data_IF_530700761188
#
_entry.id   IF_530700761188
#
_cell.length_a   1.000
_cell.length_b   1.000
_cell.length_c   1.000
_cell.angle_alpha   90.00
_cell.angle_beta   90.00
_cell.angle_gamma   90.00
#
_symmetry.space_group_name_H-M   'P 1'
#
loop_
_entity.id
_entity.type
_entity.pdbx_description
1 polymer ?
#
# COMPACT_ATOMS: atom_id res chain seq x y z
N UNK A 1 -14.13 20.53 2.53
CA UNK A 1 -12.97 19.41 1.98
C UNK A 1 -13.03 17.87 1.83
N UNK A 2 -11.87 16.84 1.67
CA UNK A 2 -12.32 15.44 1.57
C UNK A 2 -11.81 14.68 2.35
N UNK A 3 -12.83 14.25 3.15
CA UNK A 3 -12.40 12.87 3.88
C UNK A 3 -11.23 12.09 3.66
N UNK A 4 -9.88 12.20 3.65
CA UNK A 4 -8.36 11.30 3.28
C UNK A 4 -8.04 10.36 4.47
N UNK A 5 -8.13 9.23 4.17
CA UNK A 5 -7.56 7.82 4.32
C UNK A 5 -5.95 8.02 4.00
N UNK A 6 -5.43 7.82 5.65
CA UNK A 6 -3.90 7.71 4.99
C UNK A 6 -3.43 6.35 5.07
N UNK A 7 -3.00 5.58 4.64
CA UNK A 7 -2.22 4.04 4.69
C UNK A 7 -0.46 4.21 4.07
N UNK A 8 0.40 3.98 5.52
CA UNK A 8 1.89 4.37 4.95
C UNK A 8 2.26 3.16 5.99
N UNK A 9 3.79 3.10 5.47
CA UNK A 9 4.61 1.90 6.12
C UNK A 9 6.08 2.24 6.04
N UNK A 10 6.63 1.55 7.26
CA UNK A 10 6.55 1.53 8.32
C UNK A 10 6.51 2.46 9.20
N UNK A 11 6.22 1.74 10.58
CA UNK A 11 5.64 2.94 11.42
C UNK A 11 7.05 3.19 12.71
N UNK A 12 7.00 4.31 13.02
CA UNK A 12 8.63 4.49 13.86
C UNK A 12 8.19 4.10 15.46
N UNK A 13 7.16 4.19 16.05
CA UNK A 13 6.93 4.19 17.50
C UNK A 13 5.43 3.38 17.56
N UNK A 14 4.26 3.71 16.89
CA UNK A 14 3.00 3.48 17.46
C UNK A 14 2.80 2.65 15.80
N UNK A 15 2.25 1.88 16.07
CA UNK A 15 1.55 0.95 14.65
C UNK A 15 0.56 1.76 14.25
N UNK A 16 -0.67 2.30 14.65
CA UNK A 16 -1.43 3.73 14.25
C UNK A 16 -0.90 4.35 14.06
N UNK A 17 0.33 4.55 13.57
CA UNK A 17 1.25 5.61 12.66
C UNK A 17 0.90 5.55 11.22
N UNK A 18 0.60 4.19 11.07
CA UNK A 18 0.09 3.33 9.70
C UNK A 18 -1.16 4.21 8.87
N UNK A 19 -2.29 4.20 9.99
CA UNK A 19 -3.54 4.53 9.46
C UNK A 19 -4.49 5.57 9.54
N UNK A 20 -4.43 6.52 9.10
CA UNK A 20 -5.08 7.87 9.70
C UNK A 20 -6.24 8.04 8.75
N UNK A 21 -6.62 9.56 9.07
CA UNK A 21 -8.11 10.03 8.57
C UNK A 21 -7.65 11.00 8.81
N UNK A 22 -7.79 12.26 7.84
CA UNK A 22 -7.64 13.43 7.62
C UNK A 22 -6.38 13.50 9.12
N UNK A 23 -5.28 12.95 8.86
CA UNK A 23 -4.43 13.19 9.72
C UNK A 23 -4.20 12.75 11.25
N UNK A 24 -5.23 11.92 11.75
CA UNK A 24 -5.62 11.56 12.88
C UNK A 24 -5.17 10.30 12.98
N UNK A 25 -4.82 9.66 13.65
CA UNK A 25 -4.24 7.87 13.89
C UNK A 25 -6.05 7.19 13.88
N UNK A 26 -6.02 5.64 13.50
CA UNK A 26 -6.76 4.92 13.91
C UNK A 26 -7.13 4.86 15.65
N UNK A 27 -7.72 4.78 16.45
CA UNK A 27 -8.05 4.17 17.54
C UNK A 27 -8.06 2.84 18.05
N UNK A 28 -6.98 2.75 19.07
CA UNK A 28 -6.36 1.33 19.59
C UNK A 28 -7.74 0.46 19.65
N UNK A 29 -9.06 0.93 20.02
CA UNK A 29 -10.48 0.25 20.39
C UNK A 29 -10.55 -0.74 18.79
N UNK A 30 -10.09 0.18 17.87
CA UNK A 30 -10.91 -0.03 16.40
C UNK A 30 -9.44 -1.12 15.89
N UNK A 31 -8.81 -0.98 16.68
CA UNK A 31 -7.59 -1.93 15.80
C UNK A 31 -7.73 -3.29 16.84
N UNK A 32 -7.96 -3.23 17.62
CA UNK A 32 -8.27 -4.43 18.62
C UNK A 32 -9.89 -5.31 18.01
N UNK A 33 -10.42 -4.20 18.21
CA UNK A 33 -11.80 -5.04 17.83
C UNK A 33 -11.72 -5.46 16.31
N UNK A 34 -11.29 -4.96 15.37
CA UNK A 34 -11.00 -5.61 13.82
C UNK A 34 -9.95 -7.45 14.04
N UNK A 35 -8.65 -6.90 14.99
CA UNK A 35 -7.98 -8.35 15.05
C UNK A 35 -8.70 -9.34 15.69
N UNK A 36 -9.73 -9.12 16.93
CA UNK A 36 -10.63 -10.10 17.56
C UNK A 36 -11.47 -10.49 16.43
N UNK A 37 -12.27 -9.89 15.93
CA UNK A 37 -13.00 -10.10 14.70
C UNK A 37 -13.03 -11.01 14.03
N UNK A 38 -11.54 -11.12 12.88
CA UNK A 38 -10.68 -11.53 12.10
C UNK A 38 -9.47 -12.61 12.74
N UNK A 39 -9.59 -13.17 13.69
CA UNK A 39 -8.28 -13.41 14.31
C UNK A 39 -8.76 -14.97 13.45
N UNK A 40 -9.67 -15.67 13.56
CA UNK A 40 -9.80 -17.12 13.07
C UNK A 40 -9.73 -17.22 11.42
N UNK A 41 -10.19 -16.30 11.03
CA UNK A 41 -9.78 -16.23 9.69
C UNK A 41 -8.25 -15.82 9.39
N UNK A 42 -7.52 -15.04 9.75
CA UNK A 42 -6.09 -15.03 10.19
C UNK A 42 -5.21 -16.30 10.17
N UNK A 43 -5.41 -16.44 11.15
CA UNK A 43 -5.08 -18.06 11.66
C UNK A 43 -5.12 -18.89 10.51
N UNK A 44 -6.12 -19.37 10.06
CA UNK A 44 -6.90 -20.36 8.79
C UNK A 44 -6.36 -20.13 7.70
N UNK A 45 -5.34 -18.98 7.48
CA UNK A 45 -4.52 -18.59 5.81
C UNK A 45 -3.65 -18.31 6.10
N UNK A 46 -2.62 -18.36 7.14
CA UNK A 46 -1.53 -17.88 7.20
C UNK A 46 -1.04 -16.47 7.08
N UNK A 47 -1.97 -15.73 7.21
CA UNK A 47 -2.12 -14.00 6.79
C UNK A 47 -0.55 -13.75 7.36
N UNK A 48 -0.13 -12.75 6.76
CA UNK A 48 1.38 -12.39 7.42
C UNK A 48 0.40 -11.19 7.54
N UNK A 49 1.46 -10.28 8.43
CA UNK A 49 1.38 -9.29 9.44
C UNK A 49 0.77 -8.09 8.12
N UNK A 50 1.69 -8.06 7.05
CA UNK A 50 1.52 -6.87 5.83
C UNK A 50 -0.30 -6.99 5.18
N UNK A 51 -0.40 -8.24 5.01
CA UNK A 51 -1.80 -8.20 4.62
C UNK A 51 -2.91 -8.24 5.74
N UNK A 52 -2.72 -8.56 7.00
CA UNK A 52 -3.33 -8.26 8.09
C UNK A 52 -3.69 -6.26 8.12
N UNK A 53 -2.24 -5.81 8.17
CA UNK A 53 -2.12 -4.59 8.29
C UNK A 53 -3.19 -3.82 7.11
N UNK A 54 -3.04 -3.95 5.98
CA UNK A 54 -3.84 -3.78 4.52
C UNK A 54 -4.99 -3.85 5.24
N UNK A 55 -5.65 -4.87 5.12
CA UNK A 55 -6.98 -5.35 5.32
C UNK A 55 -7.71 -4.40 6.14
N UNK A 56 -6.69 -4.40 7.60
CA UNK A 56 -7.43 -3.08 8.59
C UNK A 56 -7.52 -2.17 8.01
N UNK A 57 -6.43 -1.42 7.15
CA UNK A 57 -6.51 0.04 6.79
C UNK A 57 -8.31 0.19 5.95
N UNK A 58 -7.99 -0.96 5.04
CA UNK A 58 -9.11 -0.61 4.39
C UNK A 58 -10.76 -0.87 4.88
N UNK A 59 -10.62 -1.60 6.28
CA UNK A 59 -11.98 -2.18 6.29
C UNK A 59 -11.94 -0.79 7.73
N UNK A 60 -11.61 0.53 7.92
CA UNK A 60 -11.11 1.43 8.38
C UNK A 60 -11.94 2.28 7.63
N UNK A 61 -11.29 2.62 6.42
CA UNK A 61 -11.38 3.33 5.42
C UNK A 61 -13.19 3.63 4.83
N UNK A 62 -13.57 1.90 4.63
CA UNK A 62 -14.78 1.77 4.51
C UNK A 62 -15.72 1.87 5.23
N UNK A 63 -15.76 1.81 6.69
CA UNK A 63 -16.55 2.00 7.76
C UNK A 63 -16.08 3.43 7.98
N UNK A 64 -15.42 4.13 7.70
CA UNK A 64 -15.43 5.50 7.87
C UNK A 64 -15.84 6.53 6.66
N UNK A 65 -16.40 6.15 5.75
CA UNK A 65 -16.62 6.42 4.53
C UNK A 65 -15.65 7.41 3.98
N UNK A 66 -14.25 7.16 4.20
CA UNK A 66 -13.55 8.02 3.31
C UNK A 66 -13.82 8.23 1.83
N UNK A 67 -13.65 10.08 1.37
CA UNK A 67 -14.20 10.30 -0.05
C UNK A 67 -13.20 9.39 -1.05
N UNK A 68 -11.37 9.55 -0.36
CA UNK A 68 -9.58 9.31 -0.99
C UNK A 68 -9.12 8.43 -0.30
N UNK A 69 -8.74 7.66 -0.34
CA UNK A 69 -7.64 7.04 0.08
C UNK A 69 -6.33 6.72 -0.43
N UNK A 70 -5.36 7.35 0.26
CA UNK A 70 -3.90 6.99 -0.32
C UNK A 70 -3.04 6.07 0.35
N UNK A 71 -2.84 5.14 -0.52
CA UNK A 71 -2.00 3.87 -0.24
C UNK A 71 -0.53 3.75 -0.50
N UNK A 72 0.15 3.95 0.65
CA UNK A 72 1.77 3.52 0.22
C UNK A 72 1.90 1.85 0.09
N UNK A 73 2.43 1.60 -0.98
CA UNK A 73 2.74 0.39 -1.20
C UNK A 73 4.64 0.13 -0.30
N UNK A 74 3.81 -1.19 0.05
CA UNK A 74 4.99 -1.89 1.14
C UNK A 74 6.21 -2.53 0.63
N UNK A 75 6.42 -2.87 -0.48
CA UNK A 75 7.12 -3.72 -1.02
C UNK A 75 6.69 -4.02 -2.59
N UNK A 76 8.12 -3.83 -3.78
CA UNK A 76 7.75 -3.80 -5.03
C UNK A 76 6.18 -3.00 -5.51
N UNK A 77 5.04 -3.71 -5.74
CA UNK A 77 3.82 -3.25 -6.48
C UNK A 77 3.12 -4.28 -6.89
N UNK A 78 3.65 -5.18 -8.30
CA UNK A 78 2.99 -5.77 -8.45
C UNK A 78 2.11 -7.35 -7.33
N UNK A 79 2.86 -7.95 -6.40
CA UNK A 79 2.94 -8.97 -5.83
C UNK A 79 2.70 -8.00 -3.83
N UNK A 80 2.40 -6.82 -4.18
CA UNK A 80 1.75 -6.12 -2.69
C UNK A 80 0.79 -6.36 -2.64
N UNK A 81 0.05 -6.35 -0.95
CA UNK A 81 -1.11 -6.67 -0.61
C UNK A 81 -2.05 -5.40 -0.62
N UNK A 82 -1.33 -4.15 -0.61
CA UNK A 82 -2.34 -3.13 -1.52
C UNK A 82 -2.70 -3.20 -2.59
N UNK A 83 -2.10 -3.99 -3.38
CA UNK A 83 -2.67 -3.93 -5.01
C UNK A 83 -3.73 -4.96 -5.23
N UNK A 84 -4.53 -4.91 -4.62
CA UNK A 84 -5.72 -5.47 -4.62
C UNK A 84 -6.21 -4.49 -5.14
N UNK A 85 -6.91 -3.08 -5.29
CA UNK A 85 -7.06 -1.89 -5.89
C UNK A 85 -7.13 -1.45 -6.92
N UNK A 86 -8.43 -0.88 -7.61
CA UNK A 86 -8.13 -0.23 -8.24
C UNK A 86 -8.82 1.45 -7.94
N UNK A 87 -7.01 1.71 -8.26
CA UNK A 87 -6.69 3.26 -8.07
C UNK A 87 -7.69 4.22 -9.33
N UNK A 88 -7.39 5.63 -8.56
CA UNK A 88 -7.97 6.69 -9.31
C UNK A 88 -6.65 7.46 -10.36
N UNK A 89 -5.50 6.77 -9.82
CA UNK A 89 -3.88 7.15 -10.48
C UNK A 89 -3.30 6.67 -9.44
N UNK A 90 -2.15 5.99 -9.77
CA UNK A 90 -0.71 5.51 -9.79
C UNK A 90 0.22 6.33 -9.49
N UNK A 91 1.27 6.03 -8.59
CA UNK A 91 2.26 7.15 -8.40
C UNK A 91 3.36 6.25 -8.21
N UNK A 92 4.83 6.41 -9.10
CA UNK A 92 5.93 5.56 -8.92
C UNK A 92 6.95 7.30 -8.78
N UNK A 93 7.28 6.99 -7.43
CA UNK A 93 8.33 8.21 -7.27
C UNK A 93 9.68 8.11 -7.94
N UNK A 94 11.01 7.16 -7.72
CA UNK A 94 11.98 6.92 -8.11
C UNK A 94 11.96 5.26 -8.19
N UNK A 95 13.19 4.82 -8.81
CA UNK A 95 13.70 3.70 -8.86
C UNK A 95 15.09 3.90 -8.66
N UNK A 96 15.57 2.99 -7.74
CA UNK A 96 16.42 2.38 -7.28
C UNK A 96 17.08 1.21 -6.84
N UNK A 97 18.37 0.81 -6.62
CA UNK A 97 18.35 -0.90 -6.44
C UNK A 97 18.45 -0.95 -4.96
N UNK A 98 16.86 -1.05 -4.37
CA UNK A 98 16.82 -1.37 -3.08
C UNK A 98 16.22 -3.02 -3.35
N UNK A 99 15.78 -3.61 -2.20
CA UNK A 99 15.15 -4.74 -1.90
C UNK A 99 16.12 -5.74 -3.14
N UNK A 100 16.93 -5.63 -3.91
CA UNK A 100 17.53 -6.81 -4.95
C UNK A 100 17.33 -8.08 -4.91
N UNK A 101 17.50 -8.93 -3.44
CA UNK A 101 17.06 -10.45 -3.17
C UNK A 101 15.15 -10.83 -3.40
N UNK A 102 14.45 -9.39 -3.47
CA UNK A 102 13.29 -10.30 -3.62
C UNK A 102 12.72 -9.07 -4.87
N UNK A 103 13.35 -7.92 -5.53
CA UNK A 103 12.66 -7.21 -6.59
C UNK A 103 13.29 -7.36 -8.11
N UNK A 104 15.14 -7.84 -7.92
CA UNK A 104 15.54 -8.37 -8.90
C UNK A 104 17.25 -7.33 -8.84
N UNK A 105 17.96 -7.80 -9.63
CA UNK A 105 19.11 -6.98 -9.72
C UNK A 105 19.40 -6.06 -10.77
N UNK A 106 18.41 -5.17 -11.18
CA UNK A 106 18.31 -4.52 -12.23
C UNK A 106 17.64 -3.29 -11.74
N UNK A 107 17.41 -2.28 -12.25
CA UNK A 107 16.62 -1.04 -12.32
C UNK A 107 15.12 -1.52 -12.73
N UNK A 108 15.49 -1.70 -14.02
CA UNK A 108 14.55 -2.42 -15.29
C UNK A 108 13.75 -3.55 -14.49
N UNK A 109 14.54 -4.32 -13.63
CA UNK A 109 13.57 -5.84 -12.96
C UNK A 109 12.82 -5.09 -11.79
N UNK A 110 12.95 -4.21 -10.94
CA UNK A 110 12.93 -3.33 -10.07
C UNK A 110 11.58 -2.73 -10.91
N UNK A 111 11.53 -2.04 -11.93
CA UNK A 111 10.55 -1.07 -11.87
C UNK A 111 9.60 -1.86 -12.72
N UNK A 112 9.86 -2.85 -13.30
CA UNK A 112 9.02 -4.04 -13.47
C UNK A 112 7.96 -4.23 -12.92
N UNK A 113 8.36 -4.79 -11.07
CA UNK A 113 7.58 -5.05 -9.70
C UNK A 113 6.96 -3.75 -9.51
N UNK A 114 7.44 -2.79 -9.83
CA UNK A 114 6.64 -1.69 -9.62
C UNK A 114 5.51 -1.11 -10.19
N UNK A 115 5.59 -0.96 -11.44
CA UNK A 115 4.64 -1.03 -12.65
C UNK A 115 3.63 -1.98 -12.09
N UNK A 116 3.65 -2.84 -11.74
CA UNK A 116 2.33 -3.55 -11.39
C UNK A 116 1.21 -3.42 -10.95
N UNK A 117 1.52 -2.06 -10.40
CA UNK A 117 0.41 -1.01 -9.98
C UNK A 117 -0.48 -0.19 -10.43
N UNK A 118 0.16 -0.23 -12.09
CA UNK A 118 -0.64 0.72 -12.80
C UNK A 118 -1.68 -0.34 -13.23
N UNK A 119 -2.93 0.35 -13.90
CA UNK A 119 -4.43 -0.22 -14.13
C UNK A 119 -4.73 0.43 -15.29
N UNK A 120 -5.26 -0.48 -16.18
CA UNK A 120 -5.69 -0.18 -17.70
C UNK A 120 -6.60 1.21 -17.22
N UNK A 121 -6.41 2.13 -18.94
CA UNK A 121 -7.30 3.24 -18.29
C UNK A 121 -7.38 4.15 -17.44
N UNK A 122 -6.02 3.61 -16.06
CA UNK A 122 -5.85 4.48 -14.73
C UNK A 122 -4.60 5.70 -14.88
N UNK A 123 -4.51 6.93 -15.17
CA UNK A 123 -3.36 7.80 -14.87
C UNK A 123 -2.03 7.17 -14.03
N UNK A 124 -1.30 7.34 -14.66
CA UNK A 124 -0.04 7.00 -13.52
C UNK A 124 0.99 8.43 -13.75
N UNK A 125 1.48 8.84 -12.13
CA UNK A 125 2.55 9.82 -12.61
C UNK A 125 3.62 9.18 -12.47
N UNK A 126 4.77 9.45 -13.13
CA UNK A 126 6.28 9.10 -12.76
C UNK A 126 6.89 10.40 -12.30
N UNK A 127 7.50 10.06 -11.11
CA UNK A 127 8.12 11.48 -10.60
C UNK A 127 9.66 11.49 -11.37
N UNK A 128 10.33 10.71 -11.06
CA UNK A 128 11.99 10.22 -12.00
C UNK A 128 11.85 9.03 -12.53
N UNK A 129 12.65 8.76 -13.87
CA UNK A 129 12.77 7.67 -14.41
C UNK A 129 14.38 7.82 -15.23
N UNK A 130 14.81 6.59 -15.50
CA UNK A 130 16.41 6.51 -16.29
C UNK A 130 15.85 6.18 -18.20
N UNK A 131 17.05 5.95 -18.71
CA UNK A 131 16.52 5.43 -19.76
C UNK A 131 16.03 4.53 -20.15
N UNK A 132 16.62 3.49 -19.17
CA UNK A 132 16.08 1.80 -19.01
C UNK A 132 15.08 2.03 -17.92
N UNK A 133 14.44 2.64 -17.07
CA UNK A 133 13.18 2.55 -16.06
C UNK A 133 12.25 3.02 -17.52
N UNK A 134 11.97 3.99 -18.35
CA UNK A 134 11.03 5.00 -18.74
C UNK A 134 10.40 3.55 -20.02
N UNK A 135 11.28 2.47 -20.57
CA UNK A 135 10.72 1.56 -21.56
C UNK A 135 9.95 0.67 -20.55
N UNK A 136 9.49 0.87 -19.56
CA UNK A 136 8.86 -0.15 -18.19
C UNK A 136 7.58 0.49 -18.41
N UNK A 137 7.57 1.84 -18.31
CA UNK A 137 5.93 2.96 -17.77
C UNK A 137 5.23 2.43 -18.85
#
# INVERSE_FOLDING_TARGET
>A
GYKVGLYTSPHLKDFRERIKINGIEISEDFVCEFVAKHKAFFESNDMSFFEMSVGLAFDYFSSEKTDIAIIEVGLGGRLDATNIITPLVSVITNIDLAHTQFLGNTTTAIAGEKAGIIKPNVPVVIGEYTEETEAVF
#
